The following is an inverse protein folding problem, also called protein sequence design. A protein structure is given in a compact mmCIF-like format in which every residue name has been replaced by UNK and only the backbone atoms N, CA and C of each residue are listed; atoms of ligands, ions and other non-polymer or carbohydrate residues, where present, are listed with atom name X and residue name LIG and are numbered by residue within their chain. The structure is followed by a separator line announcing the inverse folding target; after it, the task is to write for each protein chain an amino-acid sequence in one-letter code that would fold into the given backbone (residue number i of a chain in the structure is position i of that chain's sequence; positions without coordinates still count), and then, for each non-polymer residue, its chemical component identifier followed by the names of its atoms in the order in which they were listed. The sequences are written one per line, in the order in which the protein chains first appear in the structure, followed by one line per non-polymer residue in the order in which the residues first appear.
data_IF_294846480315
#
_entry.id   IF_294846480315
#
_cell.length_a   1.000
_cell.length_b   1.000
_cell.length_c   1.000
_cell.angle_alpha   90.00
_cell.angle_beta   90.00
_cell.angle_gamma   90.00
#
_symmetry.space_group_name_H-M   'P 1'
#
loop_
_entity.id
_entity.type
_entity.pdbx_description
1 polymer ?
#
# COMPACT_ATOMS: atom_id res chain seq x y z
N UNK A 1 69.25 -8.69 -21.41
CA UNK A 1 69.01 -10.35 -21.95
C UNK A 1 67.16 -10.38 -21.39
N UNK A 2 66.23 -11.00 -22.20
CA UNK A 2 65.37 -11.30 -21.29
C UNK A 2 65.65 -12.39 -20.48
N UNK A 3 64.96 -12.47 -19.45
CA UNK A 3 64.99 -13.76 -18.41
C UNK A 3 63.93 -14.34 -18.85
N UNK A 4 64.80 -15.41 -19.34
CA UNK A 4 64.14 -16.90 -19.64
C UNK A 4 63.21 -17.49 -18.94
N UNK A 5 61.52 -17.36 -18.40
CA UNK A 5 61.10 -17.97 -17.57
C UNK A 5 61.24 -19.11 -17.72
N UNK A 6 61.56 -19.98 -16.03
CA UNK A 6 61.52 -21.05 -15.73
C UNK A 6 60.01 -22.20 -15.78
N UNK A 7 60.24 -23.55 -16.44
CA UNK A 7 59.23 -23.81 -17.17
C UNK A 7 57.90 -24.32 -15.90
N UNK A 8 58.01 -24.57 -14.85
CA UNK A 8 57.74 -24.20 -13.28
C UNK A 8 56.47 -23.12 -12.93
N UNK A 9 57.17 -22.19 -13.50
CA UNK A 9 56.68 -20.52 -13.74
C UNK A 9 55.27 -20.49 -14.74
N UNK A 10 55.86 -21.34 -15.98
CA UNK A 10 54.89 -21.12 -17.10
C UNK A 10 53.52 -21.78 -16.60
N UNK A 11 54.08 -23.13 -16.24
CA UNK A 11 52.61 -23.87 -15.47
C UNK A 11 51.90 -23.28 -15.06
N UNK A 12 52.51 -22.57 -13.53
CA UNK A 12 51.68 -22.18 -12.59
C UNK A 12 50.90 -21.06 -13.31
N UNK A 13 51.25 -19.94 -14.75
CA UNK A 13 50.79 -18.59 -14.92
C UNK A 13 49.60 -19.06 -16.25
N UNK A 14 49.85 -20.43 -16.52
CA UNK A 14 49.47 -20.97 -17.41
C UNK A 14 48.12 -21.72 -16.89
N UNK A 15 48.24 -21.96 -15.56
CA UNK A 15 46.65 -22.49 -14.36
C UNK A 15 46.19 -21.25 -14.02
N UNK A 16 46.65 -19.97 -13.89
CA UNK A 16 46.29 -19.05 -13.32
C UNK A 16 45.28 -18.23 -14.24
N UNK A 17 45.93 -18.36 -15.72
CA UNK A 17 45.29 -17.19 -16.92
C UNK A 17 43.79 -18.41 -17.22
N UNK A 18 43.90 -19.84 -16.85
CA UNK A 18 42.47 -21.11 -17.29
C UNK A 18 41.81 -20.86 -15.82
N UNK A 19 42.52 -20.59 -14.83
CA UNK A 19 41.64 -19.93 -14.34
C UNK A 19 40.75 -18.58 -14.07
N UNK A 20 41.62 -17.40 -14.92
CA UNK A 20 40.90 -16.38 -15.34
C UNK A 20 40.03 -16.67 -16.30
N UNK A 21 40.73 -17.70 -17.12
CA UNK A 21 39.40 -17.64 -18.23
C UNK A 21 37.81 -18.24 -17.37
N UNK A 22 38.18 -19.34 -17.05
CA UNK A 22 36.78 -19.81 -15.88
C UNK A 22 36.09 -18.72 -15.18
N UNK A 23 36.89 -18.07 -14.97
CA UNK A 23 36.16 -16.56 -14.17
C UNK A 23 35.19 -16.00 -15.12
N UNK A 24 35.31 -15.66 -15.99
CA UNK A 24 35.10 -14.71 -17.34
C UNK A 24 33.61 -15.58 -17.82
N UNK A 25 33.72 -17.25 -17.32
CA UNK A 25 32.27 -17.74 -17.97
C UNK A 25 31.64 -17.34 -17.24
N UNK A 26 29.86 -17.06 -18.09
CA UNK A 26 28.76 -17.13 -17.15
C UNK A 26 28.53 -18.61 -16.39
N UNK A 27 28.60 -18.33 -15.20
CA UNK A 27 27.94 -19.96 -14.03
C UNK A 27 26.76 -19.79 -14.31
N UNK A 28 25.98 -21.20 -14.36
CA UNK A 28 24.85 -21.61 -14.35
C UNK A 28 23.90 -20.44 -13.48
N UNK A 29 22.84 -20.55 -14.60
CA UNK A 29 21.32 -20.04 -14.17
C UNK A 29 20.59 -20.68 -13.52
N UNK A 30 20.63 -19.99 -12.13
CA UNK A 30 19.61 -20.81 -11.28
C UNK A 30 18.31 -20.25 -10.87
N UNK A 31 17.21 -20.92 -10.89
CA UNK A 31 15.78 -20.34 -10.79
C UNK A 31 14.84 -20.95 -9.55
N UNK A 32 14.78 -19.81 -8.67
CA UNK A 32 14.35 -19.80 -7.84
C UNK A 32 12.47 -19.66 -7.64
N UNK A 33 11.77 -20.28 -6.53
CA UNK A 33 10.22 -19.66 -7.08
C UNK A 33 9.90 -19.65 -5.58
N UNK A 34 9.36 -18.66 -5.44
CA UNK A 34 8.55 -18.34 -3.68
C UNK A 34 6.67 -18.24 -4.55
N UNK A 35 6.41 -18.83 -3.35
CA UNK A 35 4.70 -18.72 -3.68
C UNK A 35 4.33 -18.46 -2.43
N UNK A 36 3.91 -17.25 -2.11
CA UNK A 36 3.09 -16.61 -1.38
C UNK A 36 1.34 -16.96 -0.66
N UNK A 37 1.32 -17.56 0.10
CA UNK A 37 0.00 -17.46 0.71
C UNK A 37 -0.91 -16.61 1.60
N UNK A 38 0.26 -15.39 2.10
CA UNK A 38 -0.29 -14.43 2.73
C UNK A 38 -1.68 -13.87 3.14
N UNK A 39 -2.04 -13.48 1.82
CA UNK A 39 -3.02 -12.90 1.21
C UNK A 39 -4.48 -13.71 1.04
N UNK A 40 -4.20 -15.21 0.60
CA UNK A 40 -5.50 -16.14 0.93
C UNK A 40 -5.83 -16.03 2.48
N UNK A 41 -4.36 -16.97 3.14
CA UNK A 41 -4.84 -16.81 4.73
C UNK A 41 -5.28 -15.88 5.13
N UNK A 42 -5.11 -14.37 4.86
CA UNK A 42 -5.51 -13.88 5.69
C UNK A 42 -7.02 -13.14 5.02
N UNK A 43 -7.58 -13.61 3.75
CA UNK A 43 -9.58 -13.91 3.35
C UNK A 43 -9.44 -14.64 3.61
N UNK A 44 -9.58 -15.91 4.62
CA UNK A 44 -9.86 -17.23 5.35
C UNK A 44 -9.84 -17.02 6.95
N UNK A 45 -9.03 -14.84 7.26
CA UNK A 45 -9.11 -15.99 8.53
C UNK A 45 -8.17 -16.59 9.10
N UNK A 46 -6.81 -17.14 8.42
CA UNK A 46 -6.14 -18.20 8.85
C UNK A 46 -4.88 -17.46 9.33
N UNK A 47 -3.97 -18.03 10.70
CA UNK A 47 -2.67 -17.61 11.19
C UNK A 47 -1.94 -18.06 10.69
N UNK A 48 -0.47 -17.56 10.71
CA UNK A 48 0.65 -17.46 9.86
C UNK A 48 1.58 -18.89 9.46
N UNK A 49 1.02 -19.95 10.45
CA UNK A 49 1.40 -21.11 10.89
C UNK A 49 0.36 -22.09 10.55
N UNK A 50 -1.03 -21.45 10.30
CA UNK A 50 -1.90 -22.65 9.74
C UNK A 50 -1.61 -23.14 8.63
N UNK A 51 -2.32 -24.44 8.31
CA UNK A 51 -2.06 -25.00 7.51
C UNK A 51 -0.79 -25.06 6.66
N UNK A 52 0.20 -24.31 6.44
CA UNK A 52 1.34 -24.20 5.54
C UNK A 52 2.23 -23.01 5.96
N UNK A 53 3.57 -22.93 5.50
CA UNK A 53 3.75 -21.38 5.89
C UNK A 53 3.33 -20.15 4.85
N UNK A 54 3.77 -18.65 5.46
CA UNK A 54 2.88 -17.77 4.80
C UNK A 54 3.78 -18.12 3.32
N UNK A 55 5.29 -18.55 3.25
CA UNK A 55 5.55 -18.08 1.78
C UNK A 55 6.73 -19.84 1.72
N UNK A 56 5.95 -20.61 0.80
CA UNK A 56 6.77 -21.72 0.36
C UNK A 56 7.76 -21.03 -1.15
N UNK A 57 8.92 -22.03 -0.59
CA UNK A 57 10.35 -21.70 -1.37
C UNK A 57 10.85 -22.89 -2.13
N UNK A 58 10.75 -22.89 -3.61
CA UNK A 58 11.51 -23.86 -4.19
C UNK A 58 12.44 -23.63 -4.89
N UNK A 59 13.37 -24.75 -5.60
CA UNK A 59 14.31 -24.40 -6.39
C UNK A 59 14.16 -26.11 -7.44
N UNK A 60 14.29 -25.93 -9.16
CA UNK A 60 14.51 -26.95 -9.78
C UNK A 60 16.03 -27.33 -10.37
N UNK A 61 16.84 -26.58 -9.34
CA UNK A 61 18.43 -27.33 -10.05
C UNK A 61 18.56 -28.85 -9.74
N UNK A 62 18.75 -29.63 -11.16
CA UNK A 62 19.47 -31.02 -11.55
C UNK A 62 20.76 -31.29 -10.63
N UNK A 63 21.51 -30.25 -10.57
CA UNK A 63 22.78 -30.12 -10.06
C UNK A 63 22.82 -30.81 -8.39
N UNK A 64 21.96 -30.18 -7.79
CA UNK A 64 21.59 -30.17 -5.96
C UNK A 64 20.18 -30.97 -5.95
N UNK A 65 19.67 -31.30 -6.81
CA UNK A 65 18.22 -32.41 -6.56
C UNK A 65 18.98 -33.49 -4.89
N UNK A 66 17.79 -33.18 -4.51
CA UNK A 66 17.93 -33.58 -2.93
C UNK A 66 18.59 -32.71 -1.91
N UNK A 67 19.07 -31.27 -2.42
CA UNK A 67 19.50 -30.51 -1.39
C UNK A 67 18.83 -29.30 -1.11
N UNK A 68 19.37 -28.58 -0.21
CA UNK A 68 18.76 -27.04 0.31
C UNK A 68 19.82 -26.32 -0.32
N UNK A 69 18.99 -25.11 -1.04
CA UNK A 69 20.10 -23.95 -1.10
C UNK A 69 19.23 -22.75 -0.43
N UNK A 70 20.25 -22.31 0.27
CA UNK A 70 20.34 -20.57 0.83
C UNK A 70 20.35 -19.50 -0.18
N UNK A 71 19.66 -18.98 -0.64
CA UNK A 71 19.78 -17.40 -0.93
C UNK A 71 19.18 -16.32 -0.12
N UNK A 72 19.92 -15.12 0.05
CA UNK A 72 19.59 -13.98 0.85
C UNK A 72 19.39 -14.43 2.63
N UNK A 73 19.70 -15.27 3.26
CA UNK A 73 19.62 -16.00 4.28
C UNK A 73 18.18 -16.81 4.06
N UNK A 74 17.89 -16.87 3.31
CA UNK A 74 16.47 -17.66 3.01
C UNK A 74 16.50 -18.48 2.47
N UNK A 75 15.68 -20.46 2.15
CA UNK A 75 16.15 -21.60 2.09
C UNK A 75 14.96 -21.95 1.42
N UNK A 76 15.67 -22.64 0.56
CA UNK A 76 14.92 -23.21 -0.81
C UNK A 76 14.53 -25.00 -0.94
N UNK A 77 13.88 -25.37 -0.99
CA UNK A 77 13.81 -27.03 -1.14
C UNK A 77 13.71 -27.15 -2.61
N UNK A 78 14.51 -27.97 -2.43
CA UNK A 78 14.19 -28.79 -3.96
C UNK A 78 12.76 -29.27 -4.16
N UNK A 79 12.29 -29.14 -5.59
CA UNK A 79 11.10 -29.56 -6.23
C UNK A 79 10.88 -29.88 -7.52
N UNK A 80 10.94 -30.76 -8.66
CA UNK A 80 10.79 -30.74 -9.87
C UNK A 80 9.66 -29.87 -9.94
N UNK A 81 9.83 -28.31 -10.22
CA UNK A 81 8.70 -27.93 -10.90
C UNK A 81 9.52 -27.40 -12.37
N UNK A 82 8.21 -27.37 -13.30
CA UNK A 82 8.30 -26.56 -14.63
C UNK A 82 7.14 -25.68 -14.86
N UNK A 83 8.28 -24.26 -15.59
CA UNK A 83 7.43 -23.24 -15.62
C UNK A 83 7.81 -22.86 -17.23
N UNK A 84 6.40 -22.74 -18.07
CA UNK A 84 6.81 -22.42 -19.34
C UNK A 84 6.00 -21.39 -19.55
N UNK A 85 5.68 -20.81 -20.71
CA UNK A 85 4.28 -19.68 -21.29
C UNK A 85 5.32 -18.14 -20.84
N UNK A 86 6.34 -18.37 -20.14
CA UNK A 86 6.74 -16.56 -19.24
C UNK A 86 7.51 -15.53 -21.36
N UNK A 87 6.66 -15.98 -22.25
CA UNK A 87 7.42 -15.39 -23.36
C UNK A 87 6.07 -13.97 -23.68
N UNK A 88 6.74 -12.86 -23.73
CA UNK A 88 6.09 -11.40 -24.18
C UNK A 88 5.80 -11.01 -25.70
N UNK A 89 4.70 -11.61 -26.34
CA UNK A 89 4.76 -11.85 -28.11
C UNK A 89 4.14 -10.45 -28.17
N UNK A 90 4.82 -10.10 -29.40
CA UNK A 90 4.11 -8.76 -29.98
C UNK A 90 3.28 -8.31 -30.19
N UNK A 91 2.10 -9.46 -29.99
CA UNK A 91 0.30 -8.97 -30.61
C UNK A 91 0.02 -8.75 -29.07
N UNK A 92 0.54 -7.96 -27.75
CA UNK A 92 -0.18 -7.50 -26.82
C UNK A 92 -1.11 -8.53 -26.07
N UNK A 93 -0.94 -9.21 -26.13
CA UNK A 93 -1.45 -10.26 -25.30
C UNK A 93 -0.51 -10.67 -23.73
N UNK A 94 -1.35 -10.71 -22.71
CA UNK A 94 -0.19 -10.98 -21.20
C UNK A 94 0.21 -12.43 -21.34
N UNK A 95 1.30 -12.31 -20.77
CA UNK A 95 1.68 -13.84 -20.85
C UNK A 95 0.74 -14.56 -19.69
N UNK A 96 0.36 -15.92 -20.19
CA UNK A 96 -0.13 -16.89 -19.07
C UNK A 96 0.65 -17.81 -19.39
N UNK A 97 1.93 -17.82 -17.82
CA UNK A 97 2.87 -18.99 -17.90
C UNK A 97 1.60 -20.57 -17.55
N UNK A 98 2.13 -21.30 -17.41
CA UNK A 98 1.81 -23.00 -17.09
C UNK A 98 2.83 -23.33 -15.43
N UNK A 99 2.53 -23.47 -14.51
CA UNK A 99 3.19 -24.33 -13.61
C UNK A 99 2.85 -25.51 -13.25
N UNK A 100 4.15 -26.69 -13.32
CA UNK A 100 3.35 -27.88 -13.42
C UNK A 100 4.31 -28.25 -12.19
N UNK A 101 3.80 -29.02 -11.40
CA UNK A 101 4.70 -29.46 -10.14
C UNK A 101 4.40 -31.21 -10.15
N UNK A 102 5.73 -32.20 -9.70
CA UNK A 102 5.30 -32.95 -10.32
C UNK A 102 5.06 -33.54 -9.10
N UNK A 103 4.16 -34.95 -9.44
CA UNK A 103 3.78 -35.65 -8.24
C UNK A 103 5.05 -36.85 -7.86
N UNK A 104 5.23 -36.45 -6.17
CA UNK A 104 6.62 -37.05 -6.19
C UNK A 104 6.24 -38.90 -5.68
N UNK A 105 5.61 -39.54 -6.38
CA UNK A 105 4.30 -40.68 -5.67
C UNK A 105 5.88 -42.21 -5.67
N UNK A 106 6.93 -41.75 -5.85
CA UNK A 106 7.47 -42.94 -5.96
C UNK A 106 9.42 -42.64 -5.01
N UNK A 107 9.56 -41.10 -4.35
CA UNK A 107 10.43 -40.29 -3.90
C UNK A 107 10.12 -40.44 -2.59
N UNK A 108 9.35 -41.13 -1.93
CA UNK A 108 8.62 -41.31 -0.89
C UNK A 108 8.77 -42.70 -0.73
N UNK A 109 9.90 -43.34 -0.65
CA UNK A 109 10.60 -44.27 0.51
C UNK A 109 11.62 -43.56 2.16
N UNK A 110 10.82 -43.75 3.18
CA UNK A 110 11.02 -43.70 4.58
C UNK A 110 11.95 -41.98 4.59
N UNK A 111 11.19 -41.95 5.57
CA UNK A 111 11.77 -41.15 6.77
C UNK A 111 12.20 -39.36 6.81
N UNK A 112 11.56 -38.64 7.36
CA UNK A 112 11.91 -37.20 8.06
C UNK A 112 12.18 -36.06 7.40
N UNK A 113 12.36 -35.95 6.40
CA UNK A 113 11.99 -34.53 5.44
C UNK A 113 11.14 -35.07 3.67
N UNK A 114 10.51 -33.93 3.60
CA UNK A 114 10.25 -32.73 3.79
C UNK A 114 8.76 -32.37 4.23
N UNK A 115 8.68 -31.78 5.66
CA UNK A 115 7.65 -31.30 6.20
C UNK A 115 7.07 -29.94 5.17
N UNK A 116 7.75 -29.03 4.11
CA UNK A 116 7.70 -28.08 3.21
C UNK A 116 6.76 -28.90 2.57
N UNK A 117 6.95 -30.33 1.68
CA UNK A 117 6.06 -30.84 0.69
C UNK A 117 4.40 -31.10 1.23
N UNK A 118 4.68 -31.65 2.17
CA UNK A 118 3.35 -31.77 3.17
C UNK A 118 2.83 -30.33 3.24
N UNK A 119 3.30 -29.76 3.64
CA UNK A 119 2.85 -27.97 3.66
C UNK A 119 2.62 -27.99 2.29
N UNK A 120 2.95 -27.72 0.93
CA UNK A 120 2.50 -27.48 -0.29
C UNK A 120 1.23 -28.31 -0.34
N UNK A 121 1.37 -29.61 -0.48
CA UNK A 121 -0.03 -30.16 -0.87
C UNK A 121 -1.25 -30.15 -0.11
N UNK A 122 -1.33 -30.01 1.20
CA UNK A 122 -2.22 -29.39 2.59
C UNK A 122 -2.53 -27.89 1.91
N UNK A 123 -1.36 -26.71 1.34
CA UNK A 123 -2.17 -25.63 0.85
C UNK A 123 -3.11 -25.74 -0.45
N UNK A 124 -2.40 -26.89 -1.16
CA UNK A 124 -3.64 -26.60 -2.35
C UNK A 124 -4.38 -27.48 -2.02
N UNK A 125 -5.22 -28.20 -1.25
CA UNK A 125 -5.97 -28.98 -1.08
C UNK A 125 -6.78 -28.04 -0.17
N UNK A 126 -6.62 -27.49 0.80
CA UNK A 126 -7.03 -26.69 2.08
C UNK A 126 -7.37 -24.89 1.35
N UNK A 127 -6.59 -24.59 0.55
CA UNK A 127 -6.42 -22.95 -0.02
C UNK A 127 -6.81 -22.90 -1.52
N UNK A 128 -7.94 -24.29 -1.76
CA UNK A 128 -8.32 -24.08 -2.96
C UNK A 128 -7.68 -24.12 -4.20
N UNK A 129 -6.86 -24.74 -4.41
CA UNK A 129 -5.85 -24.64 -5.59
C UNK A 129 -5.13 -23.82 -5.32
N UNK A 130 -4.51 -22.99 -4.32
CA UNK A 130 -3.47 -21.69 -4.24
C UNK A 130 -4.28 -20.65 -4.84
N UNK A 131 -5.55 -20.60 -5.25
CA UNK A 131 -5.83 -19.76 -6.59
C UNK A 131 -5.94 -18.12 -6.09
N UNK A 132 -4.88 -17.48 -6.28
CA UNK A 132 -4.94 -15.81 -5.83
C UNK A 132 -3.57 -15.88 -5.14
N UNK A 133 -2.67 -17.22 -5.28
CA UNK A 133 -1.48 -17.06 -4.81
C UNK A 133 -0.45 -16.71 -5.69
N UNK A 134 0.23 -15.65 -4.86
CA UNK A 134 1.49 -14.79 -5.59
C UNK A 134 2.55 -15.48 -5.86
N UNK A 135 2.63 -16.00 -7.49
CA UNK A 135 3.93 -17.02 -7.50
C UNK A 135 5.11 -15.98 -7.66
N UNK A 136 6.58 -16.14 -7.93
CA UNK A 136 7.69 -15.29 -7.89
C UNK A 136 8.56 -16.13 -8.44
N UNK A 137 8.99 -15.75 -9.87
CA UNK A 137 10.65 -16.53 -10.27
C UNK A 137 11.10 -15.79 -9.90
N UNK A 138 12.35 -16.34 -9.64
CA UNK A 138 13.74 -15.45 -8.94
C UNK A 138 14.33 -16.04 -10.00
N UNK A 139 15.14 -15.52 -11.00
CA UNK A 139 16.86 -15.73 -11.49
C UNK A 139 17.77 -15.59 -11.22
N UNK A 140 19.03 -15.96 -10.47
CA UNK A 140 20.59 -15.38 -10.07
C UNK A 140 21.16 -16.32 -11.10
N UNK A 141 22.96 -16.13 -10.70
CA UNK A 141 23.15 -16.86 -10.97
C UNK A 141 24.09 -17.17 -9.88
N UNK A 142 24.41 -18.94 -10.21
CA UNK A 142 24.91 -20.01 -9.15
C UNK A 142 26.04 -19.16 -8.39
N UNK A 143 27.01 -18.75 -8.37
CA UNK A 143 28.05 -17.53 -8.02
C UNK A 143 27.49 -16.62 -6.86
N UNK A 144 26.45 -16.34 -7.50
CA UNK A 144 25.73 -15.56 -6.67
C UNK A 144 24.47 -15.81 -4.92
N UNK A 145 24.80 -17.62 -5.06
CA UNK A 145 23.81 -18.19 -4.36
C UNK A 145 24.94 -17.81 -2.34
N UNK A 146 24.12 -18.01 -1.70
CA UNK A 146 24.78 -17.54 -0.54
C UNK A 146 26.05 -18.82 -0.31
N UNK A 147 27.48 -18.41 0.29
CA UNK A 147 28.62 -19.04 1.00
C UNK A 147 27.98 -20.52 1.57
N UNK A 148 26.85 -20.56 2.63
CA UNK A 148 26.50 -21.66 3.08
C UNK A 148 26.45 -22.78 2.72
N UNK A 149 25.89 -22.42 0.68
CA UNK A 149 25.37 -23.92 0.30
C UNK A 149 26.67 -24.85 -0.02
N UNK A 150 28.19 -23.93 0.17
CA UNK A 150 29.16 -25.05 -0.20
C UNK A 150 29.40 -25.70 -1.38
N UNK A 151 28.90 -24.45 -2.65
CA UNK A 151 29.07 -24.65 -4.02
C UNK A 151 30.54 -24.47 -4.41
N UNK A 152 31.44 -25.02 -5.35
CA UNK A 152 32.62 -23.84 -5.56
C UNK A 152 32.43 -22.41 -6.43
N UNK A 153 31.58 -22.84 -6.63
CA UNK A 153 31.28 -21.32 -7.46
C UNK A 153 30.59 -20.36 -6.70
N UNK A 154 30.15 -20.72 -5.23
CA UNK A 154 29.52 -19.57 -4.21
C UNK A 154 30.74 -18.58 -3.23
N UNK A 155 30.45 -17.65 -4.34
CA UNK A 155 30.66 -16.09 -3.37
C UNK A 155 30.18 -15.82 -2.11
N UNK A 156 30.99 -15.11 -0.75
CA UNK A 156 30.01 -14.58 -0.12
C UNK A 156 29.64 -13.15 -0.93
N UNK A 157 28.73 -13.01 -0.50
CA UNK A 157 27.96 -11.90 -1.53
C UNK A 157 26.90 -11.22 0.03
N UNK A 158 27.67 -9.68 0.04
CA UNK A 158 27.10 -9.09 1.11
C UNK A 158 26.18 -8.22 1.14
N UNK A 159 25.19 -8.14 0.31
CA UNK A 159 24.20 -7.88 0.32
C UNK A 159 23.78 -6.54 0.13
N UNK A 160 24.82 -6.12 -0.79
CA UNK A 160 25.03 -4.42 -1.25
C UNK A 160 24.81 -4.19 -2.79
N UNK A 161 24.64 -5.30 -3.86
CA UNK A 161 23.89 -5.22 -4.94
C UNK A 161 22.69 -6.17 -4.92
N UNK A 162 22.17 -6.18 -5.55
CA UNK A 162 20.79 -7.14 -6.11
C UNK A 162 21.22 -7.88 -6.92
N UNK A 163 21.69 -8.99 -6.93
CA UNK A 163 22.53 -9.78 -7.94
C UNK A 163 21.19 -11.11 -8.69
N UNK A 164 19.97 -10.04 -9.02
CA UNK A 164 19.14 -10.99 -9.58
C UNK A 164 18.59 -10.38 -10.74
N UNK A 165 17.45 -11.27 -11.77
CA UNK A 165 17.17 -11.07 -12.95
C UNK A 165 15.95 -10.10 -12.12
N UNK A 166 15.25 -8.83 -13.32
CA UNK A 166 13.72 -8.64 -12.56
C UNK A 166 12.66 -10.04 -12.48
N UNK A 167 12.39 -9.98 -11.24
CA UNK A 167 11.61 -10.79 -10.73
C UNK A 167 10.01 -11.18 -11.37
N UNK A 168 9.91 -11.76 -11.90
CA UNK A 168 8.57 -12.42 -12.97
C UNK A 168 7.76 -12.78 -11.84
N UNK A 169 6.52 -12.19 -11.24
CA UNK A 169 5.56 -12.00 -10.80
C UNK A 169 4.66 -12.36 -11.12
N UNK A 170 3.69 -13.65 -10.76
CA UNK A 170 2.00 -13.74 -11.52
C UNK A 170 1.51 -14.19 -10.27
N UNK A 171 0.11 -14.48 -10.58
CA UNK A 171 -0.71 -14.92 -9.76
C UNK A 171 -1.12 -16.13 -10.00
N UNK A 172 -1.65 -16.97 -9.34
CA UNK A 172 -2.41 -18.40 -9.86
C UNK A 172 -3.91 -18.17 -10.13
N UNK A 173 -3.70 -18.30 -11.57
CA UNK A 173 -5.86 -17.97 -11.78
C UNK A 173 -6.31 -19.10 -11.74
N UNK A 174 -6.25 -21.09 -11.84
CA UNK A 174 -6.55 -21.60 -11.99
C UNK A 174 -6.34 -23.21 -12.18
N UNK A 175 -6.49 -24.20 -11.57
CA UNK A 175 -5.81 -25.28 -11.84
C UNK A 175 -6.29 -25.59 -13.31
N UNK A 176 -5.77 -26.24 -14.26
CA UNK A 176 -5.72 -26.18 -15.84
C UNK A 176 -6.00 -28.39 -15.55
N UNK A 177 -5.10 -29.02 -14.98
CA UNK A 177 -5.15 -30.62 -14.62
C UNK A 177 -4.95 -31.22 -13.39
N UNK A 178 -4.92 -32.05 -13.33
CA UNK A 178 -4.68 -32.86 -12.32
C UNK A 178 -4.71 -34.35 -12.63
N UNK A 179 -2.99 -35.06 -12.46
CA UNK A 179 -2.89 -36.46 -13.18
C UNK A 179 -2.17 -37.41 -11.52
N UNK A 180 -1.66 -38.67 -11.92
CA UNK A 180 -1.09 -39.50 -10.71
C UNK A 180 0.22 -39.15 -11.45
N UNK A 181 0.98 -37.91 -12.14
CA UNK A 181 2.21 -37.62 -12.70
C UNK A 181 2.08 -35.91 -11.77
N UNK A 182 1.46 -35.49 -11.66
CA UNK A 182 1.17 -33.98 -11.24
C UNK A 182 0.23 -32.92 -11.20
N UNK A 183 0.22 -32.08 -11.02
CA UNK A 183 -1.18 -30.88 -10.91
C UNK A 183 0.11 -29.36 -11.68
N UNK A 184 -1.15 -28.79 -12.74
CA UNK A 184 -0.15 -28.06 -13.86
C UNK A 184 -1.96 -27.12 -12.84
N UNK A 185 -1.25 -26.07 -13.04
CA UNK A 185 -1.69 -24.47 -13.07
C UNK A 185 -1.69 -23.82 -13.76
N UNK A 186 -2.51 -22.93 -14.53
CA UNK A 186 -2.82 -21.58 -15.03
C UNK A 186 -1.97 -20.45 -14.21
N UNK A 187 -0.93 -19.52 -14.22
CA UNK A 187 -0.64 -18.49 -13.97
C UNK A 187 -1.45 -16.85 -15.07
N UNK A 188 -1.49 -15.88 -14.00
CA UNK A 188 -1.66 -14.61 -14.93
C UNK A 188 -1.15 -13.63 -14.39
N UNK A 189 -0.78 -12.62 -14.81
CA UNK A 189 -0.28 -11.41 -14.50
C UNK A 189 -1.38 -10.45 -13.45
N UNK A 190 -1.07 -9.99 -12.68
CA UNK A 190 -2.05 -9.04 -11.74
C UNK A 190 -2.62 -8.30 -12.61
N UNK A 191 -2.86 -7.84 -13.75
CA UNK A 191 -3.44 -7.33 -14.89
C UNK A 191 -4.31 -7.97 -15.65
N UNK A 192 -4.81 -8.93 -15.03
CA UNK A 192 -5.49 -9.57 -16.13
C UNK A 192 -6.22 -11.14 -14.83
N UNK A 193 -6.27 -10.26 -13.48
CA UNK A 193 -6.65 -11.32 -12.52
C UNK A 193 -7.94 -10.24 -12.62
N UNK A 194 -9.16 -11.23 -12.79
CA UNK A 194 -10.67 -11.09 -12.37
C UNK A 194 -10.95 -9.92 -11.28
N UNK A 195 -11.48 -8.52 -11.40
CA UNK A 195 -11.46 -7.33 -10.66
C UNK A 195 -10.85 -6.80 -10.67
N UNK A 196 -9.75 -6.73 -11.23
CA UNK A 196 -8.48 -6.03 -10.67
C UNK A 196 -9.04 -4.87 -12.08
N UNK A 197 -9.04 -3.86 -11.79
CA UNK A 197 -9.31 -2.44 -12.61
C UNK A 197 -7.99 -1.20 -12.43
N UNK A 198 -7.56 -1.01 -13.15
CA UNK A 198 -6.61 0.08 -13.44
C UNK A 198 -7.45 1.44 -14.43
N UNK A 199 -7.17 2.86 -13.70
CA UNK A 199 -7.15 3.03 -12.23
C UNK A 199 -7.84 2.70 -11.01
N UNK A 200 -7.19 2.22 -10.29
CA UNK A 200 -7.86 2.12 -9.00
C UNK A 200 -8.42 2.67 -8.35
N UNK A 201 -8.19 4.06 -8.78
CA UNK A 201 -9.13 5.65 -8.20
C UNK A 201 -9.77 6.03 -9.52
N UNK A 202 -11.12 6.53 -9.84
CA UNK A 202 -11.32 7.27 -10.85
C UNK A 202 -11.62 8.76 -10.50
N UNK A 203 -10.30 9.53 -11.22
CA UNK A 203 -10.38 10.69 -10.53
C UNK A 203 -11.22 11.61 -12.23
N UNK A 204 -12.44 11.99 -11.37
CA UNK A 204 -13.29 12.99 -11.93
C UNK A 204 -12.92 14.48 -11.89
N UNK A 205 -13.31 15.16 -13.58
CA UNK A 205 -12.82 16.86 -13.14
C UNK A 205 -13.62 17.20 -12.45
N UNK A 206 -14.82 17.43 -12.13
CA UNK A 206 -15.83 18.07 -11.30
C UNK A 206 -16.29 17.69 -9.93
N UNK A 207 -16.17 16.50 -9.78
CA UNK A 207 -16.31 16.20 -8.14
C UNK A 207 -15.17 15.07 -7.35
N UNK A 208 -15.29 15.50 -6.25
CA UNK A 208 -14.21 14.69 -5.35
C UNK A 208 -14.88 13.32 -4.60
N UNK A 209 -14.13 12.24 -5.02
CA UNK A 209 -14.12 10.96 -4.46
C UNK A 209 -14.10 10.55 -2.77
N UNK A 210 -13.11 11.70 -1.95
CA UNK A 210 -12.96 11.95 -0.64
C UNK A 210 -13.82 12.01 0.17
N UNK A 211 -13.94 11.01 1.39
CA UNK A 211 -15.12 11.49 2.57
C UNK A 211 -14.46 12.96 3.14
N UNK A 212 -15.24 13.46 3.10
CA UNK A 212 -15.23 15.22 4.05
C UNK A 212 -14.75 15.33 5.23
N UNK A 213 -13.60 15.59 5.26
CA UNK A 213 -13.00 15.90 6.45
C UNK A 213 -12.14 14.89 7.20
N UNK A 214 -12.42 13.39 6.51
CA UNK A 214 -11.56 12.41 6.41
C UNK A 214 -10.33 12.00 5.88
N UNK A 215 -9.74 10.93 5.68
CA UNK A 215 -8.47 10.78 4.78
C UNK A 215 -8.55 11.02 3.76
N UNK A 216 -7.92 11.43 3.08
CA UNK A 216 -7.93 11.55 1.33
C UNK A 216 -8.56 13.41 1.69
N UNK A 217 -9.35 13.90 2.03
CA UNK A 217 -9.96 15.22 2.02
C UNK A 217 -9.15 16.49 2.89
N UNK A 218 -8.45 15.77 3.47
CA UNK A 218 -7.34 16.16 4.54
C UNK A 218 -8.27 18.02 5.12
N UNK A 219 -8.85 18.16 5.16
CA UNK A 219 -9.56 19.41 5.45
C UNK A 219 -9.32 19.89 7.23
N UNK A 220 -9.85 18.69 7.69
CA UNK A 220 -9.18 18.54 9.00
C UNK A 220 -8.76 17.08 9.76
N UNK A 221 -7.19 16.92 9.18
CA UNK A 221 -6.58 15.92 8.85
C UNK A 221 -5.32 16.34 9.56
N UNK A 222 -4.70 17.19 10.05
CA UNK A 222 -3.33 17.87 10.13
C UNK A 222 -2.91 16.67 11.99
N UNK A 223 -3.98 16.93 12.73
CA UNK A 223 -3.61 15.98 13.90
C UNK A 223 -3.81 14.31 13.58
N UNK A 224 -4.49 14.00 12.75
CA UNK A 224 -4.94 12.53 12.60
C UNK A 224 -3.60 12.00 11.36
N UNK A 225 -2.55 12.60 11.07
CA UNK A 225 -2.45 12.22 10.05
C UNK A 225 -0.96 11.48 10.31
N UNK A 226 -0.15 10.52 9.83
CA UNK A 226 1.17 10.53 10.10
C UNK A 226 2.23 10.73 8.59
N UNK A 227 3.51 11.22 8.96
CA UNK A 227 4.20 11.50 8.14
C UNK A 227 4.61 10.37 7.53
N UNK A 228 4.86 9.14 7.57
CA UNK A 228 4.68 7.34 7.09
C UNK A 228 3.59 7.36 6.06
N UNK A 229 2.46 7.01 6.46
CA UNK A 229 1.65 7.03 5.38
C UNK A 229 0.88 8.23 4.51
N UNK A 230 1.23 9.14 4.91
CA UNK A 230 0.08 10.51 4.18
C UNK A 230 1.46 11.77 3.62
N UNK A 231 2.53 11.80 4.40
CA UNK A 231 3.55 12.66 3.71
C UNK A 231 3.20 13.41 4.85
N UNK A 232 4.21 14.78 4.31
CA UNK A 232 4.79 16.11 5.43
C UNK A 232 3.26 16.51 5.46
N UNK A 233 2.49 16.84 7.16
CA UNK A 233 1.51 17.58 7.18
C UNK A 233 1.17 19.14 7.16
N UNK A 234 2.57 19.47 7.49
CA UNK A 234 2.64 21.13 6.76
C UNK A 234 1.86 21.96 6.46
N UNK A 235 1.57 21.06 5.00
CA UNK A 235 0.59 22.14 4.34
C UNK A 235 -0.83 22.00 4.36
N UNK A 236 -1.29 21.27 5.42
CA UNK A 236 -2.34 20.87 6.03
C UNK A 236 -2.89 22.20 6.77
N UNK A 237 -4.36 22.91 6.89
CA UNK A 237 -4.82 23.71 7.54
C UNK A 237 -4.45 23.29 9.27
N UNK A 238 -4.64 24.32 10.28
CA UNK A 238 -3.83 24.49 11.50
C UNK A 238 -5.70 24.17 12.31
N UNK A 239 -6.47 25.04 11.73
CA UNK A 239 -7.48 24.88 11.98
C UNK A 239 -8.65 24.90 11.11
N UNK A 240 -10.17 23.78 10.72
CA UNK A 240 -10.90 23.89 9.69
C UNK A 240 -12.42 24.03 10.16
N UNK A 241 -12.23 25.57 10.16
CA UNK A 241 -13.84 26.00 9.89
C UNK A 241 -14.60 25.70 9.35
N UNK A 242 -15.67 25.38 9.13
CA UNK A 242 -17.38 25.71 9.01
C UNK A 242 -17.66 26.20 8.15
N UNK A 243 -18.07 25.98 6.57
CA UNK A 243 -17.91 26.91 5.62
C UNK A 243 -19.02 26.78 4.73
N UNK A 244 -19.55 25.59 4.19
CA UNK A 244 -20.65 25.38 3.32
C UNK A 244 -21.50 24.67 3.29
N UNK A 245 -22.70 24.41 3.11
CA UNK A 245 -23.64 23.09 3.17
C UNK A 245 -23.41 22.26 1.89
N UNK A 246 -24.38 21.51 1.26
CA UNK A 246 -24.44 20.59 0.52
C UNK A 246 -24.64 20.69 -0.79
N UNK A 247 -25.49 22.27 -0.81
CA UNK A 247 -25.87 22.83 -1.90
C UNK A 247 -24.95 24.01 -2.47
N UNK A 248 -23.68 23.84 -1.95
CA UNK A 248 -22.43 25.02 -2.37
C UNK A 248 -22.93 26.63 -2.03
N UNK A 249 -23.74 26.85 -0.99
CA UNK A 249 -24.26 27.79 -0.18
C UNK A 249 -23.11 28.13 0.87
N UNK A 250 -22.82 29.49 1.14
CA UNK A 250 -21.52 29.32 2.16
C UNK A 250 -22.51 30.18 3.50
N UNK A 251 -22.08 29.17 4.34
CA UNK A 251 -22.94 29.25 5.55
C UNK A 251 -22.54 31.13 6.44
N UNK A 252 -22.31 31.92 5.70
CA UNK A 252 -21.71 33.31 6.11
C UNK A 252 -22.90 34.07 5.54
N UNK A 253 -23.84 33.53 4.32
CA UNK A 253 -25.21 33.99 3.65
C UNK A 253 -26.06 33.07 3.89
N UNK A 254 -25.88 32.40 4.89
CA UNK A 254 -27.50 31.99 5.76
C UNK A 254 -27.09 32.18 7.02
N UNK A 255 -26.30 32.53 7.65
CA UNK A 255 -26.46 32.84 9.70
C UNK A 255 -26.36 34.46 9.44
N UNK A 256 -27.46 35.09 9.33
CA UNK A 256 -27.68 36.37 9.04
C UNK A 256 -28.84 37.07 10.09
N UNK A 257 -27.82 38.54 10.85
CA UNK A 257 -29.60 39.38 11.29
C UNK A 257 -30.78 39.31 10.90
N UNK A 258 -31.53 39.90 11.63
CA UNK A 258 -32.94 40.57 11.31
C UNK A 258 -32.68 41.46 9.65
N UNK A 259 -31.18 42.23 9.92
CA UNK A 259 -31.19 43.20 8.58
C UNK A 259 -30.55 42.75 7.23
N UNK A 260 -30.03 41.38 7.56
CA UNK A 260 -29.43 40.71 6.55
C UNK A 260 -27.75 40.52 6.78
N UNK A 261 -27.27 40.95 7.67
CA UNK A 261 -25.84 40.89 8.18
C UNK A 261 -25.25 39.91 8.77
N UNK A 262 -23.79 39.34 7.85
CA UNK A 262 -23.36 38.05 8.40
C UNK A 262 -23.46 37.96 9.83
N UNK A 263 -23.65 37.04 10.69
CA UNK A 263 -23.05 36.68 11.95
C UNK A 263 -22.03 35.82 11.90
N UNK A 264 -21.77 35.19 11.17
CA UNK A 264 -20.94 33.85 10.92
C UNK A 264 -19.35 34.70 10.14
N UNK A 265 -18.64 34.41 10.87
CA UNK A 265 -17.43 34.70 9.99
C UNK A 265 -16.02 33.70 10.25
N UNK A 266 -15.93 32.39 9.49
CA UNK A 266 -15.03 31.39 9.38
C UNK A 266 -13.71 31.75 9.73
N UNK A 267 -13.53 32.78 9.15
CA UNK A 267 -11.68 33.35 9.38
C UNK A 267 -11.96 33.83 10.87
N UNK A 268 -12.71 33.96 11.83
CA UNK A 268 -12.68 34.65 12.77
C UNK A 268 -12.27 33.46 14.17
N UNK A 269 -13.45 32.40 13.55
CA UNK A 269 -12.99 31.00 14.13
C UNK A 269 -12.29 30.32 14.61
N UNK A 270 -12.11 29.59 15.88
CA UNK A 270 -10.55 29.34 16.22
C UNK A 270 -11.09 28.25 17.15
N UNK A 271 -9.89 26.73 17.78
CA UNK A 271 -10.25 25.64 18.18
C UNK A 271 -11.31 25.59 19.16
N UNK A 272 -11.01 26.73 20.02
CA UNK A 272 -11.24 27.06 21.21
C UNK A 272 -13.08 27.53 21.25
N UNK A 273 -13.28 27.85 20.43
CA UNK A 273 -14.77 28.26 19.79
C UNK A 273 -15.65 27.49 19.59
N UNK A 274 -15.00 26.15 19.32
CA UNK A 274 -15.74 24.57 18.78
C UNK A 274 -15.62 24.27 19.87
N UNK A 275 -17.21 23.63 19.52
CA UNK A 275 -17.39 22.83 21.51
C UNK A 275 -18.09 21.39 20.92
N UNK A 276 -18.11 20.24 21.11
CA UNK A 276 -19.01 19.14 21.67
C UNK A 276 -20.27 19.40 22.00
N UNK A 277 -21.59 18.92 21.01
CA UNK A 277 -22.71 19.04 21.37
C UNK A 277 -23.00 18.43 22.75
N UNK A 278 -23.88 18.96 23.65
CA UNK A 278 -24.37 18.36 24.52
C UNK A 278 -25.47 18.79 25.21
N UNK A 279 -26.70 17.87 24.84
CA UNK A 279 -27.62 17.72 25.14
C UNK A 279 -28.69 18.77 26.35
N UNK A 280 -27.42 18.18 27.64
CA UNK A 280 -27.60 18.66 28.69
C UNK A 280 -26.73 19.90 29.00
N UNK A 281 -26.41 20.91 27.95
CA UNK A 281 -25.11 21.93 28.41
C UNK A 281 -26.12 22.95 29.56
N UNK A 282 -25.39 22.83 30.85
CA UNK A 282 -25.64 23.81 32.27
C UNK A 282 -24.35 24.86 32.45
N UNK A 283 -25.07 25.63 32.80
CA UNK A 283 -24.13 26.69 33.45
C UNK A 283 -23.20 25.92 35.12
N UNK A 284 -22.70 27.63 35.61
CA UNK A 284 -21.68 27.14 36.84
C UNK A 284 -23.14 27.13 37.95
N UNK A 285 -24.32 27.34 37.69
CA UNK A 285 -25.18 27.48 38.98
C UNK A 285 -26.24 25.81 38.33
N UNK A 286 -26.10 25.33 36.97
CA UNK A 286 -26.71 23.97 37.14
C UNK A 286 -28.57 24.59 35.88
N UNK A 287 -27.85 26.12 35.30
CA UNK A 287 -29.48 26.43 34.54
C UNK A 287 -28.98 25.97 32.63
N UNK A 288 -30.02 25.33 32.34
CA UNK A 288 -30.09 25.06 31.08
C UNK A 288 -29.22 26.44 30.14
N UNK A 289 -28.25 26.21 29.71
CA UNK A 289 -27.36 26.80 28.51
C UNK A 289 -27.88 26.66 26.85
N UNK A 290 -28.45 28.14 26.44
CA UNK A 290 -28.85 28.24 25.17
C UNK A 290 -27.71 28.51 23.79
N UNK A 291 -27.51 27.95 22.53
CA UNK A 291 -26.69 28.20 22.07
C UNK A 291 -26.82 29.76 21.61
N UNK A 292 -25.82 30.65 21.13
CA UNK A 292 -26.17 31.81 20.50
C UNK A 292 -25.79 31.75 19.17
N UNK A 293 -26.53 32.37 18.32
CA UNK A 293 -26.23 32.67 16.83
C UNK A 293 -24.53 32.57 16.61
N UNK A 294 -24.00 32.07 15.47
CA UNK A 294 -22.63 31.39 15.32
C UNK A 294 -21.95 30.85 16.22
N UNK A 295 -22.16 30.25 17.13
CA UNK A 295 -22.07 28.96 18.19
C UNK A 295 -21.75 28.23 17.09
N UNK A 296 -20.25 27.31 17.11
CA UNK A 296 -19.73 26.25 16.33
C UNK A 296 -20.09 25.02 17.43
N UNK A 297 -20.83 24.43 16.69
CA UNK A 297 -20.88 21.96 17.63
C UNK A 297 -20.12 21.68 16.69
N UNK A 298 -19.79 20.45 17.33
CA UNK A 298 -19.83 19.34 16.20
C UNK A 298 -20.28 18.04 17.29
N UNK A 299 -20.72 17.33 16.11
CA UNK A 299 -21.21 15.56 16.73
C UNK A 299 -20.13 14.73 16.28
N UNK A 300 -19.49 13.61 17.23
CA UNK A 300 -18.55 12.78 16.99
C UNK A 300 -19.23 11.30 15.98
N UNK A 301 -19.16 10.88 15.34
CA UNK A 301 -19.81 9.56 15.23
C UNK A 301 -18.75 7.81 15.17
N UNK A 302 -19.70 6.98 16.40
CA UNK A 302 -18.76 6.28 16.30
C UNK A 302 -18.23 5.56 15.49
N UNK A 303 -18.21 5.68 14.17
CA UNK A 303 -18.30 4.56 12.96
C UNK A 303 -16.58 5.29 12.18
N UNK A 304 -16.86 6.59 11.86
CA UNK A 304 -15.17 6.77 11.42
C UNK A 304 -14.88 7.80 11.86
N UNK A 305 -14.72 8.36 13.33
CA UNK A 305 -13.86 9.15 13.95
C UNK A 305 -13.99 10.67 13.04
N UNK A 306 -14.73 11.11 12.69
CA UNK A 306 -15.44 12.48 11.65
C UNK A 306 -16.06 13.02 12.32
N UNK A 307 -15.94 14.19 12.80
CA UNK A 307 -16.36 15.14 13.39
C UNK A 307 -17.81 15.89 12.03
N UNK A 308 -18.71 16.00 13.25
CA UNK A 308 -19.85 16.51 12.08
C UNK A 308 -20.33 17.78 12.37
N UNK A 309 -19.45 18.96 11.74
CA UNK A 309 -19.84 20.24 12.47
C UNK A 309 -20.80 20.85 12.38
N UNK A 310 -21.92 21.95 12.96
CA UNK A 310 -22.64 22.67 12.81
C UNK A 310 -22.90 23.97 13.05
N UNK A 311 -23.54 24.74 12.69
CA UNK A 311 -23.27 26.19 13.67
C UNK A 311 -25.07 26.51 13.28
N UNK A 312 -24.82 27.55 14.65
CA UNK A 312 -26.64 28.03 15.12
C UNK A 312 -26.72 28.97 14.05
N UNK A 313 -27.93 28.52 13.87
CA UNK A 313 -28.74 30.06 12.58
C UNK A 313 -29.18 31.20 13.71
N UNK A 314 -29.64 30.65 14.60
CA UNK A 314 -30.36 31.66 15.74
C UNK A 314 -29.95 30.90 16.84
N UNK A 315 -30.46 31.55 18.39
CA UNK A 315 -30.38 31.41 19.59
C UNK A 315 -31.10 30.16 19.43
N UNK A 316 -30.38 28.55 19.64
CA UNK A 316 -30.93 27.86 20.11
C UNK A 316 -31.18 27.14 21.46
N UNK A 317 -32.61 27.14 21.72
CA UNK A 317 -32.67 26.90 23.16
C UNK A 317 -32.12 25.04 23.65
N UNK A 318 -32.06 25.10 25.37
CA UNK A 318 -31.51 23.83 25.41
C UNK A 318 -32.14 22.60 24.79
N UNK A 319 -31.31 21.11 24.57
CA UNK A 319 -32.20 20.58 24.03
C UNK A 319 -32.75 20.28 22.97
N UNK A 320 -32.26 21.28 21.77
CA UNK A 320 -32.70 21.10 20.32
C UNK A 320 -31.21 20.58 19.86
N UNK A 321 -31.18 19.30 19.13
CA UNK A 321 -30.06 18.67 18.72
C UNK A 321 -29.88 19.10 17.26
N UNK A 322 -28.59 19.21 16.95
CA UNK A 322 -28.20 18.79 15.61
C UNK A 322 -28.44 17.04 14.94
N UNK A 323 -29.13 17.08 13.36
CA UNK A 323 -29.72 18.05 12.51
C UNK A 323 -31.14 18.89 12.90
N UNK A 324 -30.87 19.78 13.34
CA UNK A 324 -32.48 20.68 12.88
C UNK A 324 -32.18 21.56 12.17
N UNK A 325 -32.96 21.72 11.18
CA UNK A 325 -32.65 22.37 9.45
C UNK A 325 -32.93 24.31 10.40
N UNK A 326 -34.35 24.15 11.50
CA UNK A 326 -34.49 25.77 11.86
C UNK A 326 -33.44 26.72 12.45
N UNK A 327 -32.64 25.88 13.67
CA UNK A 327 -31.66 26.19 14.51
C UNK A 327 -30.18 26.23 13.83
N UNK A 328 -29.84 24.71 13.26
CA UNK A 328 -28.58 24.12 13.20
C UNK A 328 -28.49 24.31 11.38
N UNK A 329 -27.28 25.37 10.88
CA UNK A 329 -26.60 24.96 9.70
C UNK A 329 -25.64 24.10 9.60
N UNK A 330 -25.56 22.90 8.94
CA UNK A 330 -24.71 21.78 8.37
C UNK A 330 -23.67 22.41 7.91
N UNK A 331 -22.29 21.96 8.33
CA UNK A 331 -21.26 21.99 7.28
C UNK A 331 -20.96 20.38 6.34
N UNK A 332 -21.13 20.81 5.41
CA UNK A 332 -21.18 19.62 4.48
C UNK A 332 -20.76 19.77 3.04
N UNK A 333 -19.92 19.32 2.69
CA UNK A 333 -19.20 19.36 1.28
C UNK A 333 -20.34 18.82 0.05
N UNK A 334 -20.70 19.56 -0.87
CA UNK A 334 -21.23 19.52 -1.92
C UNK A 334 -20.43 18.19 -2.91
N UNK A 335 -19.23 17.72 -2.50
CA UNK A 335 -18.46 17.20 -3.47
C UNK A 335 -17.77 17.67 -4.63
N UNK A 336 -18.19 18.99 -4.74
CA UNK A 336 -18.01 19.74 -6.10
C UNK A 336 -16.96 20.44 -5.89
N UNK A 337 -16.15 21.15 -7.32
CA UNK A 337 -14.64 21.53 -7.39
C UNK A 337 -15.00 23.05 -6.53
N UNK A 338 -16.61 24.00 -6.47
CA UNK A 338 -16.61 24.75 -6.02
C UNK A 338 -16.48 25.05 -4.49
N UNK A 339 -17.03 23.91 -3.89
CA UNK A 339 -17.56 23.47 -2.61
C UNK A 339 -15.87 23.11 -1.99
N UNK A 340 -14.81 22.76 -2.51
CA UNK A 340 -13.28 22.80 -2.44
C UNK A 340 -12.67 24.33 -2.27
N UNK A 341 -13.39 25.08 -3.18
CA UNK A 341 -12.62 25.98 -3.23
C UNK A 341 -12.81 27.03 -2.24
N UNK A 342 -13.78 27.07 -1.75
CA UNK A 342 -14.22 27.69 -0.26
C UNK A 342 -13.40 27.20 0.68
N UNK A 343 -13.13 26.30 0.80
CA UNK A 343 -12.60 25.24 1.98
C UNK A 343 -10.81 25.53 1.57
N UNK A 344 -10.85 25.38 0.33
CA UNK A 344 -8.85 25.26 -0.22
C UNK A 344 -9.07 26.32 -0.92
N UNK A 345 -7.55 27.00 -1.38
CA UNK A 345 -6.72 27.94 -2.38
C UNK A 345 -6.36 29.32 -1.65
N UNK A 346 -6.01 29.99 -2.46
CA UNK A 346 -5.64 31.32 -1.94
C UNK A 346 -6.45 32.28 -0.99
N UNK A 347 -7.96 32.00 -1.34
CA UNK A 347 -8.75 32.97 -0.67
C UNK A 347 -9.88 31.92 0.03
N UNK A 348 -9.54 30.33 0.31
CA UNK A 348 -9.77 29.42 1.12
C UNK A 348 -9.79 29.50 2.72
N UNK A 349 -10.84 29.01 3.40
CA UNK A 349 -10.76 29.08 5.01
C UNK A 349 -9.97 28.67 5.42
N UNK A 350 -9.31 27.05 4.73
CA UNK A 350 -8.25 26.22 5.63
C UNK A 350 -6.79 27.01 5.36
N UNK A 351 -6.73 27.99 6.67
CA UNK A 351 -5.45 28.08 7.10
C UNK A 351 -4.78 27.70 8.11
N UNK A 352 -3.94 28.65 7.90
CA UNK A 352 -2.76 28.43 8.95
C UNK A 352 -1.81 29.52 8.87
N UNK A 353 -1.03 29.25 10.56
CA UNK A 353 -0.13 30.29 10.90
C UNK A 353 1.02 30.34 10.34
N UNK A 354 1.27 31.90 9.69
CA UNK A 354 2.46 31.69 9.54
C UNK A 354 3.69 31.70 10.46
N UNK A 355 4.40 31.19 10.63
CA UNK A 355 5.50 30.60 11.69
C UNK A 355 6.32 32.10 12.41
N UNK A 356 6.16 31.99 13.51
CA UNK A 356 6.57 33.13 14.31
C UNK A 356 5.78 34.56 14.21
N UNK A 357 4.93 34.20 13.77
CA UNK A 357 3.98 35.27 13.43
C UNK A 357 2.24 34.90 13.86
N UNK A 358 1.15 36.12 14.44
CA UNK A 358 -0.02 35.69 14.75
C UNK A 358 -0.83 36.00 12.67
N UNK A 359 -0.19 36.38 12.10
CA UNK A 359 -0.71 36.28 10.60
C UNK A 359 -1.38 35.22 10.05
N UNK A 360 -2.28 34.75 9.80
CA UNK A 360 -2.61 33.54 8.86
C UNK A 360 -2.46 33.78 7.55
N UNK A 361 -2.51 32.65 6.75
CA UNK A 361 -2.27 32.42 5.67
C UNK A 361 -2.75 31.11 4.80
N UNK A 362 -3.18 30.91 3.46
CA UNK A 362 -3.37 29.64 3.32
C UNK A 362 -2.74 28.68 3.22
N UNK A 363 -3.13 27.75 4.03
CA UNK A 363 -2.63 26.42 4.07
C UNK A 363 -1.48 25.49 3.17
N UNK A 364 -2.94 25.57 1.83
CA UNK A 364 -2.16 24.94 0.38
C UNK A 364 -3.11 25.86 -0.62
N UNK A 365 -2.62 26.54 -1.18
CA UNK A 365 -3.04 27.24 -2.36
C UNK A 365 -3.84 26.56 -3.53
N UNK A 366 -3.64 25.34 -3.78
CA UNK A 366 -3.75 24.42 -4.51
C UNK A 366 -4.96 23.52 -3.88
N UNK A 367 -5.23 23.22 -4.80
CA UNK A 367 -7.01 22.30 -4.26
C UNK A 367 -5.82 20.61 -4.62
N UNK A 368 -6.48 19.79 -3.18
CA UNK A 368 -5.67 18.56 -2.44
C UNK A 368 -6.19 17.46 -4.12
N UNK A 369 -7.15 18.21 -5.04
CA UNK A 369 -6.92 17.18 -5.74
C UNK A 369 -6.02 16.94 -7.16
N UNK A 370 -5.31 15.73 -6.95
CA UNK A 370 -4.33 15.19 -7.75
C UNK A 370 -3.23 14.34 -6.93
N UNK A 371 -3.22 14.29 -5.65
CA UNK A 371 -2.45 13.58 -4.68
C UNK A 371 -3.16 12.23 -5.22
N UNK A 372 -1.87 11.28 -5.71
CA UNK A 372 -1.69 10.12 -5.43
C UNK A 372 -1.02 9.72 -3.61
N UNK A 373 -1.64 9.30 -3.20
CA UNK A 373 -0.98 9.05 -1.44
C UNK A 373 0.49 9.02 -1.51
N UNK A 374 0.84 8.67 -2.55
CA UNK A 374 2.05 8.05 -2.99
C UNK A 374 3.53 9.20 -3.62
N UNK A 375 2.98 10.06 -4.27
CA UNK A 375 3.47 11.50 -5.15
C UNK A 375 4.49 12.46 -4.14
N UNK A 376 4.94 11.94 -3.38
CA UNK A 376 6.26 12.90 -2.19
C UNK A 376 6.24 13.94 -3.16
N UNK A 377 6.07 15.37 -3.18
CA UNK A 377 6.16 16.26 -3.62
C UNK A 377 7.26 16.88 -3.01
N UNK A 378 8.51 16.35 -2.90
CA UNK A 378 10.13 16.43 -3.28
C UNK A 378 10.02 17.32 -4.09
N UNK A 379 9.94 18.60 -3.82
CA UNK A 379 10.47 19.28 -5.32
C UNK A 379 11.85 19.43 -5.05
N UNK A 380 12.77 18.47 -6.29
CA UNK A 380 13.96 18.53 -6.51
C UNK A 380 13.84 20.32 -7.12
N UNK A 381 14.57 20.98 -6.83
CA UNK A 381 14.80 22.61 -7.51
C UNK A 381 15.88 21.41 -8.74
N UNK A 382 15.17 21.59 -9.95
CA UNK A 382 15.80 21.95 -11.12
C UNK A 382 15.39 23.00 -12.15
#
# INVERSE_FOLDING_TARGET
MAKKIRSDQAQIAVAQITEEIHSLNPSAICVLYEIDLSKIKKNLNLGTGEIAPDVLRFHNMEALTNKKVSFRSETYHALPITMTGFEITSNASLPRPTMYFSSLKGLIEEAVSNEYYASLKKAILELDNLIGAKVTRIRTFSRFLDASNNIEEAGDFDGTVNPEFPKEIYYVQRKISEDKNGIQLELSSVLDLENFKLPGRICVANRCPWVYRGEGCCYEFKSLGSDEVHGATDHLPDFAAPIANDEDDNLTGIIIDSNGNSLYDPSSISVNDVTEYDPDRRDSNGDPISYNPADVVYIKSNADDVKYYYVAKVTVPNGISPPHSEYWAADRCSKSMRGCKFRWGNSGAGQKYKSGTNTKVAANPFLPFGGFPGTNTKISNL
#
